data_IF_483516673438
#
_entry.id   IF_483516673438
#
_cell.length_a   1.000
_cell.length_b   1.000
_cell.length_c   1.000
_cell.angle_alpha   90.00
_cell.angle_beta   90.00
_cell.angle_gamma   90.00
#
_symmetry.space_group_name_H-M   'P 1'
#
loop_
_entity.id
_entity.type
_entity.pdbx_description
1 polymer ?
#
# COMPACT_ATOMS: atom_id res chain seq x y z
N UNK A 1 -4.08 0.67 36.50
CA UNK A 1 -3.76 1.01 34.97
C UNK A 1 -5.15 0.88 34.67
N UNK A 2 -5.88 0.22 34.47
CA UNK A 2 -7.14 -0.34 33.33
C UNK A 2 -7.86 1.14 32.76
N UNK A 3 -8.49 2.15 34.01
CA UNK A 3 -9.28 3.60 33.77
C UNK A 3 -8.36 4.45 32.93
N UNK A 4 -7.00 4.38 32.92
CA UNK A 4 -6.09 5.41 33.06
C UNK A 4 -5.19 4.88 30.96
N UNK A 5 -5.72 3.93 31.08
CA UNK A 5 -4.71 3.13 29.29
C UNK A 5 -6.19 2.62 28.87
N UNK A 6 -6.98 2.72 28.69
CA UNK A 6 -8.60 1.64 27.85
C UNK A 6 -8.70 1.77 26.91
N UNK A 7 -7.58 3.02 25.89
CA UNK A 7 -7.58 2.76 24.30
C UNK A 7 -6.70 1.74 23.86
N UNK A 8 -5.92 0.99 25.30
CA UNK A 8 -4.61 -0.05 24.42
C UNK A 8 -5.53 -1.37 24.87
N UNK A 9 -6.36 -1.47 25.29
CA UNK A 9 -7.21 -2.81 25.58
C UNK A 9 -8.42 -3.20 24.51
N UNK A 10 -8.62 -4.32 24.22
CA UNK A 10 -9.69 -4.96 23.13
C UNK A 10 -10.82 -4.81 23.43
N UNK A 11 -11.48 -4.21 22.83
CA UNK A 11 -13.24 -3.64 22.83
C UNK A 11 -13.57 -5.19 23.06
N UNK A 12 -14.41 -5.17 24.53
CA UNK A 12 -15.13 -6.55 24.10
C UNK A 12 -16.05 -6.81 24.10
N UNK A 13 -16.57 -8.14 23.36
CA UNK A 13 -17.99 -8.73 22.72
C UNK A 13 -19.48 -7.70 23.84
N UNK A 14 -18.92 -7.74 24.90
CA UNK A 14 -20.04 -6.68 25.61
C UNK A 14 -20.46 -5.28 25.16
N UNK A 15 -18.70 -4.88 25.11
CA UNK A 15 -18.86 -3.39 24.81
C UNK A 15 -19.11 -2.72 23.00
N UNK A 16 -18.92 -3.79 22.27
CA UNK A 16 -19.24 -4.34 20.89
C UNK A 16 -20.91 -3.39 20.96
N UNK A 17 -21.75 -4.56 21.90
CA UNK A 17 -23.02 -4.35 21.61
C UNK A 17 -23.53 -2.80 21.97
N UNK A 18 -23.21 -2.39 22.95
CA UNK A 18 -23.34 -1.16 23.69
C UNK A 18 -23.26 0.13 22.38
N UNK A 19 -22.00 -0.25 21.51
CA UNK A 19 -21.24 0.96 21.20
C UNK A 19 -22.39 0.86 19.53
N UNK A 20 -22.83 -0.13 19.25
CA UNK A 20 -23.49 -0.60 18.00
C UNK A 20 -25.10 0.02 18.48
N UNK A 21 -25.59 0.35 19.72
CA UNK A 21 -26.87 0.53 20.15
C UNK A 21 -26.56 2.23 20.20
N UNK A 22 -25.52 2.71 20.21
CA UNK A 22 -25.51 4.25 20.25
C UNK A 22 -24.26 4.83 19.24
N UNK A 23 -23.75 4.52 17.99
CA UNK A 23 -23.09 4.88 17.37
C UNK A 23 -23.59 5.31 16.06
N UNK A 24 -22.60 6.31 15.37
CA UNK A 24 -22.17 6.81 14.12
C UNK A 24 -21.92 5.99 13.16
N UNK A 25 -22.44 5.38 12.10
CA UNK A 25 -21.19 4.78 11.08
C UNK A 25 -20.33 5.91 10.16
N UNK A 26 -19.07 5.41 10.15
CA UNK A 26 -18.58 6.47 9.01
C UNK A 26 -18.08 5.62 8.33
N UNK A 27 -18.73 5.65 7.09
CA UNK A 27 -17.35 4.98 6.13
C UNK A 27 -16.42 5.80 5.26
N UNK A 28 -15.26 4.92 5.13
CA UNK A 28 -14.24 5.47 4.38
C UNK A 28 -14.48 5.43 2.54
N UNK A 29 -13.31 6.18 2.49
CA UNK A 29 -13.66 6.64 0.55
C UNK A 29 -13.68 5.05 -0.26
N UNK A 30 -12.66 3.97 -0.08
CA UNK A 30 -12.78 2.75 -0.34
C UNK A 30 -13.47 1.47 -0.21
N UNK A 31 -14.29 1.78 0.61
CA UNK A 31 -15.42 1.13 1.23
C UNK A 31 -17.02 1.50 0.07
N UNK A 32 -16.93 2.71 0.03
CA UNK A 32 -17.77 3.13 -1.29
C UNK A 32 -17.20 3.13 -2.61
N UNK A 33 -16.21 3.16 -2.85
CA UNK A 33 -15.67 2.53 -4.22
C UNK A 33 -15.82 1.23 -3.86
N UNK A 34 -15.93 0.53 -3.65
CA UNK A 34 -15.54 -1.00 -3.72
C UNK A 34 -16.55 -1.20 -4.17
N UNK A 35 -18.24 -0.49 -3.95
CA UNK A 35 -20.00 -0.70 -4.47
C UNK A 35 -19.60 -0.70 -6.01
N UNK A 36 -18.26 -0.58 -6.87
CA UNK A 36 -18.47 -0.98 -8.04
C UNK A 36 -17.77 -2.28 -8.39
N UNK A 37 -17.21 -2.60 -7.48
CA UNK A 37 -15.93 -3.95 -7.98
C UNK A 37 -17.13 -5.04 -7.35
N UNK A 38 -18.24 -4.79 -6.57
CA UNK A 38 -18.91 -5.61 -5.79
C UNK A 38 -19.84 -6.57 -6.99
N UNK A 39 -20.54 -7.51 -7.17
CA UNK A 39 -21.84 -8.41 -7.74
C UNK A 39 -22.86 -7.41 -7.16
N UNK A 40 -24.29 -7.27 -8.20
CA UNK A 40 -25.15 -6.60 -8.03
C UNK A 40 -25.96 -7.71 -6.67
N UNK A 41 -25.81 -8.72 -6.65
CA UNK A 41 -26.20 -8.90 -5.26
C UNK A 41 -25.49 -8.62 -3.79
N UNK A 42 -24.14 -8.59 -3.79
CA UNK A 42 -23.52 -7.93 -3.01
C UNK A 42 -23.84 -6.79 -2.40
N UNK A 43 -24.00 -5.64 -3.81
CA UNK A 43 -23.98 -4.56 -3.59
C UNK A 43 -25.59 -3.94 -2.99
N UNK A 44 -26.41 -4.71 -2.86
CA UNK A 44 -27.84 -4.95 -2.90
C UNK A 44 -28.07 -4.95 -1.21
N UNK A 45 -27.31 -5.94 -0.87
CA UNK A 45 -27.32 -6.74 0.67
C UNK A 45 -26.50 -5.28 1.05
N UNK A 46 -25.75 -4.94 0.93
CA UNK A 46 -25.15 -3.44 1.29
C UNK A 46 -25.69 -2.30 1.16
N UNK A 47 -26.62 -1.93 0.22
CA UNK A 47 -27.81 -1.27 0.13
C UNK A 47 -28.86 -1.15 1.34
N UNK A 48 -29.22 -2.88 1.89
CA UNK A 48 -30.30 -2.98 2.82
C UNK A 48 -29.62 -2.76 3.57
N UNK A 49 -28.40 -2.69 4.21
CA UNK A 49 -27.94 -2.07 5.47
C UNK A 49 -27.74 -0.91 5.53
N UNK A 50 -27.66 -0.26 4.53
CA UNK A 50 -27.35 1.38 4.48
C UNK A 50 -28.70 1.66 4.86
N UNK A 51 -29.85 1.33 4.07
CA UNK A 51 -31.63 2.02 5.01
C UNK A 51 -31.86 1.38 5.87
N UNK A 52 -31.31 0.48 6.33
CA UNK A 52 -31.70 0.12 7.67
C UNK A 52 -31.24 1.04 9.20
N UNK A 53 -29.47 1.55 8.58
CA UNK A 53 -28.91 2.34 9.28
C UNK A 53 -29.00 3.95 9.02
N UNK A 54 -29.98 4.14 8.21
CA UNK A 54 -29.44 5.67 7.29
C UNK A 54 -29.57 6.72 7.90
N UNK A 55 -30.45 6.95 9.46
CA UNK A 55 -30.06 7.85 10.64
C UNK A 55 -29.13 7.85 11.17
N UNK A 56 -28.17 7.28 11.54
CA UNK A 56 -26.93 6.58 12.13
C UNK A 56 -25.95 6.79 11.25
N UNK A 57 -26.12 7.10 9.96
CA UNK A 57 -24.85 6.97 8.89
C UNK A 57 -24.46 8.88 9.01
N UNK A 58 -22.78 8.65 8.74
CA UNK A 58 -22.57 9.78 7.97
C UNK A 58 -21.30 9.97 7.40
N UNK A 59 -20.56 10.82 6.50
CA UNK A 59 -19.40 10.62 5.69
C UNK A 59 -18.70 12.07 5.77
N UNK A 60 -17.28 12.29 6.63
CA UNK A 60 -16.77 13.20 6.35
C UNK A 60 -16.99 14.21 4.78
N UNK A 61 -16.72 14.85 4.44
CA UNK A 61 -16.81 15.86 3.60
C UNK A 61 -15.32 15.58 2.56
N UNK A 62 -14.15 15.17 2.93
CA UNK A 62 -13.44 14.62 2.64
C UNK A 62 -13.58 13.00 1.69
N UNK A 63 -13.96 12.40 2.38
CA UNK A 63 -14.58 11.34 2.23
C UNK A 63 -15.60 11.29 0.57
N UNK A 64 -16.33 12.29 0.43
CA UNK A 64 -17.47 12.28 -0.24
C UNK A 64 -16.60 12.93 -1.45
N UNK A 65 -15.39 13.43 -1.71
CA UNK A 65 -14.45 14.69 -2.34
C UNK A 65 -14.18 13.30 -2.91
N UNK A 66 -13.13 12.72 -2.18
CA UNK A 66 -12.45 11.60 -2.62
C UNK A 66 -13.38 10.71 -3.78
N UNK A 67 -14.14 10.01 -2.86
CA UNK A 67 -15.07 9.38 -4.33
C UNK A 67 -15.96 9.63 -5.25
N UNK A 68 -16.25 11.10 -5.42
CA UNK A 68 -16.41 11.80 -6.59
C UNK A 68 -15.18 11.53 -7.48
N UNK A 69 -13.86 12.25 -6.62
CA UNK A 69 -12.95 12.51 -7.55
C UNK A 69 -12.24 10.97 -8.41
N UNK A 70 -12.14 9.35 -7.56
CA UNK A 70 -12.14 8.42 -8.01
C UNK A 70 -12.63 8.09 -8.46
N UNK A 71 -13.89 7.79 -8.38
CA UNK A 71 -15.21 6.92 -9.20
C UNK A 71 -14.77 6.75 -10.45
N UNK A 72 -14.23 7.58 -11.38
CA UNK A 72 -14.36 7.02 -12.94
C UNK A 72 -13.25 6.73 -12.96
N UNK A 73 -12.01 6.23 -12.56
CA UNK A 73 -10.70 5.45 -12.40
C UNK A 73 -11.23 4.18 -12.24
N UNK A 74 -12.13 3.86 -11.08
CA UNK A 74 -12.42 2.24 -11.16
C UNK A 74 -13.66 1.41 -11.97
N UNK A 75 -14.47 3.03 -12.33
CA UNK A 75 -15.39 2.51 -13.38
C UNK A 75 -14.83 2.32 -14.40
N UNK A 76 -14.08 3.05 -15.07
CA UNK A 76 -12.83 2.69 -16.31
C UNK A 76 -11.54 1.03 -15.71
N UNK A 77 -11.35 1.06 -14.80
CA UNK A 77 -11.22 -0.24 -14.39
C UNK A 77 -11.47 -1.64 -14.48
N UNK A 78 -12.73 -1.57 -14.05
CA UNK A 78 -13.93 -2.19 -13.69
C UNK A 78 -14.27 -2.96 -15.68
N UNK A 79 -14.20 -1.66 -16.29
CA UNK A 79 -14.78 -1.89 -17.70
C UNK A 79 -13.66 -2.69 -18.26
N UNK A 80 -12.27 -2.07 -18.19
CA UNK A 80 -10.95 -2.84 -19.24
C UNK A 80 -10.89 -4.06 -17.92
N UNK A 81 -11.51 -4.84 -17.17
CA UNK A 81 -11.22 -6.18 -16.75
C UNK A 81 -11.63 -6.98 -18.08
N UNK A 82 -12.59 -6.98 -18.64
CA UNK A 82 -13.23 -7.70 -19.40
C UNK A 82 -11.47 -7.75 -20.46
N UNK A 83 -11.16 -7.18 -21.07
CA UNK A 83 -10.38 -6.61 -22.18
C UNK A 83 -8.71 -7.39 -21.62
N UNK A 84 -8.82 -7.72 -20.27
CA UNK A 84 -7.84 -8.04 -19.64
C UNK A 84 -8.53 -9.86 -19.58
N UNK A 85 -9.23 -9.69 -19.22
CA UNK A 85 -9.73 -11.52 -19.40
C UNK A 85 -9.90 -11.79 -20.55
N UNK A 86 -10.25 -11.22 -21.73
CA UNK A 86 -10.03 -11.64 -23.15
C UNK A 86 -8.71 -11.93 -23.71
N UNK A 87 -8.00 -11.16 -23.28
CA UNK A 87 -6.41 -11.37 -23.81
C UNK A 87 -5.37 -12.18 -22.98
N UNK A 88 -6.32 -11.91 -21.56
CA UNK A 88 -5.18 -13.72 -20.86
C UNK A 88 -6.05 -15.03 -21.28
N UNK A 89 -7.48 -15.05 -21.69
CA UNK A 89 -8.00 -16.28 -22.44
C UNK A 89 -7.62 -16.41 -24.09
N UNK A 90 -6.76 -15.60 -24.74
CA UNK A 90 -6.24 -15.38 -25.76
C UNK A 90 -4.71 -16.42 -25.61
N UNK A 91 -4.06 -15.57 -24.82
CA UNK A 91 -2.57 -16.00 -24.41
C UNK A 91 -2.63 -17.49 -24.12
N UNK A 92 -3.54 -17.72 -22.76
CA UNK A 92 -3.80 -19.66 -23.05
C UNK A 92 -4.19 -20.24 -24.23
N UNK A 93 -4.59 -19.91 -25.01
CA UNK A 93 -4.96 -20.42 -26.52
C UNK A 93 -3.65 -20.50 -27.01
N UNK A 94 -2.95 -19.42 -27.30
CA UNK A 94 -1.85 -19.29 -27.84
C UNK A 94 -0.52 -20.34 -27.37
N UNK A 95 -0.52 -20.24 -25.98
CA UNK A 95 0.07 -20.80 -25.30
C UNK A 95 -0.52 -22.85 -25.44
N UNK A 96 -1.30 -22.83 -25.53
CA UNK A 96 -1.83 -24.20 -25.48
C UNK A 96 -1.01 -24.45 -26.96
N UNK A 97 -1.27 -23.79 -28.09
CA UNK A 97 -0.63 -24.18 -29.20
C UNK A 97 0.90 -24.27 -29.57
N UNK A 98 1.67 -23.49 -28.76
CA UNK A 98 2.97 -23.59 -28.52
C UNK A 98 3.18 -24.71 -28.04
N UNK A 99 2.71 -24.96 -26.81
CA UNK A 99 3.17 -26.28 -26.14
C UNK A 99 2.70 -27.69 -26.67
N UNK A 100 1.49 -27.48 -27.16
CA UNK A 100 0.84 -28.86 -28.10
C UNK A 100 1.90 -29.02 -29.42
N UNK A 101 2.75 -28.14 -30.01
CA UNK A 101 2.98 -28.03 -30.86
C UNK A 101 4.30 -28.42 -30.62
N UNK A 102 4.99 -28.03 -30.04
CA UNK A 102 6.89 -27.77 -29.35
C UNK A 102 7.09 -29.60 -28.27
N UNK A 103 5.89 -29.44 -26.94
CA UNK A 103 6.10 -30.46 -26.35
C UNK A 103 5.52 -31.68 -26.48
N UNK A 104 4.59 -31.54 -26.51
CA UNK A 104 4.40 -33.35 -27.63
C UNK A 104 4.77 -33.80 -28.69
N UNK A 105 5.96 -33.54 -28.96
CA UNK A 105 6.33 -34.38 -29.87
C UNK A 105 6.60 -35.90 -29.68
N UNK A 106 5.47 -36.87 -29.64
CA UNK A 106 4.75 -38.09 -29.93
C UNK A 106 5.42 -38.28 -31.35
N UNK A 107 6.09 -38.26 -31.68
CA UNK A 107 6.32 -38.78 -33.22
C UNK A 107 5.92 -40.22 -33.20
N UNK A 108 4.95 -40.35 -33.78
CA UNK A 108 3.95 -41.61 -34.31
C UNK A 108 3.01 -42.79 -33.14
N UNK A 109 2.60 -42.01 -32.01
CA UNK A 109 1.27 -42.65 -31.82
C UNK A 109 -0.15 -43.10 -32.52
N UNK A 110 -0.51 -44.05 -32.39
CA UNK A 110 -1.50 -43.89 -33.56
C UNK A 110 -3.09 -43.33 -33.20
N UNK A 111 -3.11 -43.63 -31.86
CA UNK A 111 -4.04 -43.15 -30.99
C UNK A 111 -3.95 -41.76 -30.59
N UNK A 112 -3.26 -40.77 -30.64
CA UNK A 112 -3.14 -39.22 -29.90
C UNK A 112 -3.14 -38.80 -30.84
N UNK A 113 -4.37 -37.71 -31.68
CA UNK A 113 -4.87 -36.88 -32.66
C UNK A 113 -4.25 -35.52 -31.72
N UNK A 114 -3.24 -34.87 -31.87
CA UNK A 114 -2.99 -33.54 -31.28
C UNK A 114 -3.83 -31.99 -31.85
N UNK A 115 -4.04 -32.44 -32.96
CA UNK A 115 -4.95 -31.43 -33.55
C UNK A 115 -6.15 -31.34 -33.07
N UNK A 116 -6.68 -32.92 -33.05
CA UNK A 116 -8.63 -33.23 -32.51
C UNK A 116 -7.87 -32.62 -30.74
N UNK A 117 -7.20 -32.45 -29.69
CA UNK A 117 -7.61 -31.97 -28.74
C UNK A 117 -6.73 -31.00 -28.44
N UNK A 118 -6.17 -29.96 -28.98
CA UNK A 118 -5.70 -28.54 -29.59
C UNK A 118 -7.55 -27.74 -29.68
N UNK A 119 -8.79 -28.89 -30.65
CA UNK A 119 -9.43 -27.82 -31.40
C UNK A 119 -10.10 -28.09 -30.29
N UNK A 120 -10.22 -28.77 -29.73
CA UNK A 120 -11.11 -28.77 -28.41
C UNK A 120 -11.25 -28.09 -27.21
N UNK A 121 -9.38 -28.20 -26.75
CA UNK A 121 -9.13 -26.91 -25.76
C UNK A 121 -9.71 -25.15 -26.24
N UNK A 122 -9.04 -25.02 -27.58
CA UNK A 122 -9.40 -23.78 -28.13
C UNK A 122 -10.83 -23.67 -28.60
N UNK A 123 -11.91 -24.73 -28.72
CA UNK A 123 -13.49 -24.22 -28.55
C UNK A 123 -13.90 -23.73 -27.20
N UNK A 124 -13.39 -25.18 -26.55
CA UNK A 124 -14.22 -24.41 -25.00
C UNK A 124 -13.58 -23.48 -24.48
N UNK A 125 -12.63 -22.78 -24.84
CA UNK A 125 -12.05 -21.19 -24.14
C UNK A 125 -13.16 -20.02 -25.75
N UNK A 126 -12.80 -20.66 -26.32
CA UNK A 126 -13.89 -19.81 -27.24
C UNK A 126 -15.29 -19.50 -27.00
N UNK A 127 -15.86 -20.50 -26.42
CA UNK A 127 -17.32 -20.45 -26.04
C UNK A 127 -17.47 -19.12 -24.38
N UNK A 128 -16.17 -19.26 -23.28
CA UNK A 128 -16.05 -18.76 -22.62
C UNK A 128 -15.84 -17.08 -23.44
N UNK A 129 -14.71 -17.37 -24.12
CA UNK A 129 -14.63 -15.35 -24.67
C UNK A 129 -16.30 -15.47 -25.26
N UNK A 130 -16.66 -16.27 -26.01
CA UNK A 130 -18.02 -15.63 -26.37
C UNK A 130 -19.28 -15.37 -25.23
N UNK A 131 -19.35 -15.82 -24.36
CA UNK A 131 -20.15 -15.93 -22.79
C UNK A 131 -19.59 -14.60 -22.63
N UNK A 132 -18.55 -14.23 -22.35
CA UNK A 132 -17.58 -13.21 -21.61
C UNK A 132 -17.98 -11.54 -22.57
N UNK A 133 -17.70 -11.72 -23.81
CA UNK A 133 -18.63 -10.77 -24.84
C UNK A 133 -19.54 -10.57 -24.22
N UNK A 134 -20.63 -11.05 -24.29
CA UNK A 134 -21.87 -10.89 -24.54
C UNK A 134 -22.53 -10.24 -23.17
N UNK A 135 -22.12 -10.83 -21.65
CA UNK A 135 -21.62 -9.83 -20.29
C UNK A 135 -21.02 -8.68 -20.89
N UNK A 136 -20.38 -8.43 -21.75
CA UNK A 136 -19.90 -7.31 -21.65
C UNK A 136 -20.67 -6.21 -22.41
N UNK A 137 -21.14 -6.41 -23.45
CA UNK A 137 -22.03 -6.12 -24.19
C UNK A 137 -23.93 -5.51 -23.55
N UNK A 138 -23.60 -6.55 -22.59
CA UNK A 138 -25.18 -6.36 -21.49
C UNK A 138 -24.77 -5.39 -19.94
N UNK A 139 -23.08 -5.13 -20.19
CA UNK A 139 -22.95 -4.58 -18.79
C UNK A 139 -23.60 -2.93 -18.76
N UNK A 140 -23.74 -2.36 -18.00
CA UNK A 140 -24.73 -0.88 -17.76
C UNK A 140 -23.09 -0.15 -18.33
N UNK A 141 -23.30 0.70 -18.87
CA UNK A 141 -22.09 1.93 -19.20
C UNK A 141 -22.02 2.89 -17.64
N UNK A 142 -21.79 2.92 -16.77
CA UNK A 142 -21.51 2.86 -15.81
C UNK A 142 -21.37 5.26 -15.69
N UNK A 143 -20.36 4.76 -16.94
CA UNK A 143 -19.82 6.58 -17.18
C UNK A 143 -20.93 7.32 -18.01
N UNK A 144 -22.11 6.51 -18.80
CA UNK A 144 -23.71 7.67 -19.09
C UNK A 144 -24.31 7.38 -18.24
N UNK A 145 -24.58 6.16 -17.22
CA UNK A 145 -25.76 6.28 -16.62
C UNK A 145 -24.93 5.25 -15.21
N UNK A 146 -24.64 6.56 -14.02
CA UNK A 146 -24.08 5.69 -12.82
C UNK A 146 -25.25 5.55 -11.65
N UNK A 147 -26.08 4.71 -11.71
CA UNK A 147 -27.00 4.08 -10.74
C UNK A 147 -26.74 4.00 -9.19
N UNK A 148 -25.17 4.11 -8.88
CA UNK A 148 -24.54 3.61 -7.96
C UNK A 148 -24.65 5.24 -7.04
N UNK A 149 -23.85 5.88 -7.92
CA UNK A 149 -23.91 7.32 -7.47
C UNK A 149 -24.91 7.75 -7.25
N UNK A 150 -25.91 7.52 -7.92
CA UNK A 150 -27.52 8.02 -7.26
C UNK A 150 -27.98 7.47 -6.06
N UNK A 151 -27.83 6.18 -5.98
CA UNK A 151 -28.54 5.18 -4.91
C UNK A 151 -27.24 5.96 -3.58
N UNK A 152 -25.96 5.98 -3.45
CA UNK A 152 -25.08 6.57 -2.78
C UNK A 152 -25.64 8.17 -2.09
N UNK A 153 -25.61 9.08 -3.43
CA UNK A 153 -26.10 10.16 -3.00
C UNK A 153 -27.86 10.39 -2.13
N UNK A 154 -28.23 9.79 -2.63
CA UNK A 154 -29.46 9.53 -2.13
C UNK A 154 -29.47 9.46 -0.54
N UNK A 155 -28.47 7.82 -0.28
CA UNK A 155 -28.12 7.31 1.00
C UNK A 155 -27.63 8.42 2.11
N UNK A 156 -26.66 9.38 1.70
CA UNK A 156 -25.75 10.52 2.22
C UNK A 156 -26.38 11.69 1.99
N UNK A 157 -27.56 12.18 1.66
CA UNK A 157 -28.34 13.41 1.43
C UNK A 157 -28.25 13.77 2.99
N UNK A 158 -27.79 14.94 2.93
CA UNK A 158 -27.57 15.59 4.11
C UNK A 158 -26.83 15.22 5.17
N UNK A 159 -25.87 14.50 4.86
CA UNK A 159 -25.22 13.35 6.08
C UNK A 159 -23.86 13.08 5.68
N UNK A 160 -23.25 14.46 4.95
CA UNK A 160 -22.01 14.74 4.07
C UNK A 160 -21.65 16.00 5.59
N UNK A 161 -20.27 15.27 5.81
CA UNK A 161 -19.88 16.95 6.83
C UNK A 161 -19.44 18.47 6.29
N UNK A 162 -19.46 19.29 6.81
CA UNK A 162 -18.88 20.18 5.72
C UNK A 162 -17.53 20.25 5.64
N UNK A 163 -17.36 21.14 4.40
CA UNK A 163 -16.06 21.53 3.97
C UNK A 163 -15.39 22.14 4.76
N UNK A 164 -14.16 21.90 5.20
CA UNK A 164 -13.33 23.05 5.98
C UNK A 164 -12.98 24.57 5.07
N UNK A 165 -12.54 25.23 5.64
CA UNK A 165 -12.49 26.87 5.41
C UNK A 165 -10.43 26.75 4.86
N UNK A 166 -10.39 27.27 3.79
CA UNK A 166 -9.37 27.71 3.38
C UNK A 166 -8.13 27.79 4.50
N UNK A 167 -8.38 28.56 5.65
CA UNK A 167 -7.43 28.99 6.35
C UNK A 167 -7.68 27.51 7.12
N UNK A 168 -8.57 26.60 7.71
CA UNK A 168 -8.60 25.81 8.54
C UNK A 168 -7.99 24.58 7.76
N UNK A 169 -7.66 24.36 6.65
CA UNK A 169 -7.00 23.13 5.44
C UNK A 169 -5.21 24.00 6.02
N UNK A 170 -4.51 24.98 6.13
CA UNK A 170 -3.76 25.39 6.21
C UNK A 170 -3.37 25.06 7.62
N UNK A 171 -4.37 25.16 8.62
CA UNK A 171 -3.94 24.89 9.96
C UNK A 171 -3.45 23.45 10.33
N UNK A 172 -4.59 22.81 9.53
CA UNK A 172 -4.27 21.12 9.61
C UNK A 172 -3.11 20.64 8.99
N UNK A 173 -2.77 21.56 7.61
CA UNK A 173 -1.23 20.63 6.79
C UNK A 173 -0.25 21.52 7.95
N UNK A 174 -0.10 22.56 8.47
CA UNK A 174 1.21 22.36 9.80
C UNK A 174 1.27 21.27 10.42
N UNK A 175 -0.11 21.30 10.71
CA UNK A 175 -0.50 20.28 12.25
C UNK A 175 0.45 19.11 11.54
N UNK A 176 -0.15 18.97 10.25
CA UNK A 176 0.27 17.23 9.79
C UNK A 176 1.87 17.13 9.26
N UNK A 177 2.03 18.39 9.43
CA UNK A 177 4.03 17.88 8.57
C UNK A 177 4.54 17.32 10.10
N UNK A 178 4.22 18.26 11.31
CA UNK A 178 4.50 17.51 12.60
C UNK A 178 4.54 16.08 12.68
N UNK A 179 3.28 15.92 12.78
CA UNK A 179 2.29 14.72 13.29
C UNK A 179 2.89 13.32 12.53
N UNK A 180 3.41 13.32 11.22
CA UNK A 180 3.39 12.81 10.25
C UNK A 180 5.36 12.58 10.10
N UNK A 181 5.88 13.48 10.37
CA UNK A 181 7.42 13.44 10.77
C UNK A 181 7.52 12.49 12.45
N UNK A 182 6.81 12.77 13.44
CA UNK A 182 6.50 11.78 13.97
C UNK A 182 6.25 10.32 14.18
N UNK A 183 5.11 9.97 12.90
CA UNK A 183 4.74 8.73 12.91
C UNK A 183 3.20 8.86 13.71
N UNK A 184 2.63 10.53 13.84
CA UNK A 184 1.45 10.10 14.68
C UNK A 184 0.26 9.48 13.61
N UNK A 185 -0.33 8.99 13.74
CA UNK A 185 -1.46 8.39 12.77
C UNK A 185 -2.80 9.25 12.70
N UNK A 186 -3.17 9.49 11.55
CA UNK A 186 -3.25 8.32 10.62
C UNK A 186 -2.82 9.32 9.92
N UNK A 187 -2.39 8.58 8.51
CA UNK A 187 -2.15 9.36 7.47
C UNK A 187 -0.42 9.31 6.82
N UNK A 188 -0.13 9.48 7.99
CA UNK A 188 1.96 9.51 8.08
C UNK A 188 2.26 8.44 6.50
N UNK A 189 1.32 7.24 6.61
CA UNK A 189 1.69 6.56 5.50
C UNK A 189 2.04 6.92 4.11
N UNK A 190 0.91 7.79 3.51
CA UNK A 190 1.14 8.29 2.59
C UNK A 190 2.06 9.18 2.13
N UNK A 191 2.67 10.04 2.72
CA UNK A 191 3.79 11.20 2.98
C UNK A 191 4.74 9.78 2.72
N UNK A 192 5.17 8.79 2.40
CA UNK A 192 6.67 7.86 2.46
C UNK A 192 6.50 7.06 1.22
N UNK A 193 7.60 6.71 0.77
CA UNK A 193 7.58 5.54 -0.25
C UNK A 193 7.52 6.12 -1.86
N UNK A 194 7.51 5.21 -2.89
CA UNK A 194 7.56 5.48 -4.54
C UNK A 194 6.02 5.67 -4.39
N UNK A 195 5.41 5.60 -4.03
CA UNK A 195 3.57 6.00 -3.88
C UNK A 195 3.16 7.02 -3.27
N UNK A 196 4.09 7.61 -2.56
CA UNK A 196 3.87 9.00 -1.93
C UNK A 196 2.39 10.04 -2.71
N UNK A 197 1.58 10.25 -1.99
CA UNK A 197 0.58 10.75 -2.62
C UNK A 197 1.77 12.35 -2.69
N UNK A 198 1.40 13.21 -3.68
CA UNK A 198 1.62 14.64 -3.72
C UNK A 198 1.03 15.77 -3.27
N UNK A 199 1.88 16.79 -3.19
CA UNK A 199 1.00 18.13 -2.92
C UNK A 199 0.33 17.45 -1.60
N UNK A 200 -1.27 18.27 -1.55
CA UNK A 200 -1.90 17.84 -0.30
C UNK A 200 -3.14 17.17 -0.36
N UNK A 201 -2.57 16.39 -1.58
CA UNK A 201 -2.90 15.06 -1.47
C UNK A 201 -2.58 13.80 -0.05
N UNK A 202 -1.74 14.26 0.36
CA UNK A 202 -0.77 13.29 1.73
C UNK A 202 -1.70 13.59 3.05
N UNK A 203 -2.54 14.51 2.75
CA UNK A 203 -3.56 15.13 3.92
C UNK A 203 -4.80 14.26 4.12
N UNK A 204 -5.21 13.90 3.08
CA UNK A 204 -6.74 12.97 3.01
C UNK A 204 -7.15 12.39 4.30
N UNK A 205 -6.04 11.47 4.56
CA UNK A 205 -6.25 10.76 6.09
C UNK A 205 -6.60 11.49 7.19
N UNK A 206 -5.43 11.96 7.26
CA UNK A 206 -5.92 13.16 8.49
C UNK A 206 -6.79 14.36 8.59
N UNK A 207 -7.51 14.88 7.24
CA UNK A 207 -8.90 15.58 7.03
C UNK A 207 -9.91 14.89 7.35
N UNK A 208 -9.94 13.31 6.96
CA UNK A 208 -11.07 12.57 7.28
C UNK A 208 -11.20 12.27 9.23
N UNK A 209 -10.21 12.49 9.42
CA UNK A 209 -10.12 11.96 10.88
C UNK A 209 -10.18 13.37 12.05
N UNK A 210 -10.05 14.66 11.31
CA UNK A 210 -10.30 15.89 11.73
C UNK A 210 -12.01 16.01 11.86
N UNK A 211 -12.61 15.76 10.77
CA UNK A 211 -13.90 15.80 10.36
C UNK A 211 -14.66 14.74 11.44
N UNK A 212 -14.21 13.75 11.10
CA UNK A 212 -14.90 12.44 12.49
C UNK A 212 -14.29 13.20 13.61
N UNK A 213 -13.66 14.06 14.41
CA UNK A 213 -13.62 14.69 15.51
C UNK A 213 -14.26 15.58 15.81
N UNK A 214 -14.28 16.23 14.45
CA UNK A 214 -15.54 17.69 14.88
C UNK A 214 -16.19 17.25 14.80
N UNK A 215 -17.11 16.35 14.24
CA UNK A 215 -18.63 15.80 14.31
C UNK A 215 -18.47 14.97 15.33
N UNK A 216 -18.25 14.26 16.39
CA UNK A 216 -18.08 12.99 17.37
C UNK A 216 -18.38 14.45 18.36
N UNK A 217 -17.44 15.56 18.28
CA UNK A 217 -17.29 16.60 19.70
C UNK A 217 -19.10 16.99 19.64
N UNK A 218 -19.88 17.48 18.52
CA UNK A 218 -21.01 17.93 18.05
C UNK A 218 -22.50 16.88 18.75
N UNK A 219 -22.33 15.33 17.97
CA UNK A 219 -23.38 14.57 18.10
C UNK A 219 -22.80 13.63 19.49
N UNK A 220 -21.73 13.99 20.08
CA UNK A 220 -21.95 12.79 21.14
C UNK A 220 -22.12 11.49 21.33
N UNK A 221 -21.80 10.74 19.84
CA UNK A 221 -22.40 9.67 19.89
C UNK A 221 -21.06 8.95 19.48
N UNK A 222 -20.93 7.33 19.94
CA UNK A 222 -19.67 6.71 19.71
C UNK A 222 -19.49 6.85 17.89
N UNK A 223 -18.32 6.02 17.58
CA UNK A 223 -17.91 6.41 15.85
C UNK A 223 -17.72 4.97 15.95
N UNK A 224 -18.37 4.28 14.62
CA UNK A 224 -17.38 3.24 13.66
C UNK A 224 -17.26 3.45 12.87
N UNK A 225 -15.59 3.30 12.22
CA UNK A 225 -15.61 3.77 10.93
C UNK A 225 -15.33 2.58 10.62
N UNK A 226 -16.12 2.55 9.28
CA UNK A 226 -15.71 1.07 8.38
C UNK A 226 -14.40 1.27 7.26
N UNK A 227 -13.26 0.76 7.25
CA UNK A 227 -12.70 1.03 5.91
C UNK A 227 -11.74 -0.12 5.98
N UNK A 228 -11.61 -0.34 4.60
CA UNK A 228 -10.86 -1.61 4.05
C UNK A 228 -9.42 -1.54 4.14
N UNK A 229 -9.04 -0.12 4.26
CA UNK A 229 -7.16 0.10 4.26
C UNK A 229 -7.24 -0.53 5.47
N UNK A 230 -5.58 -1.19 5.10
CA UNK A 230 -4.91 -2.31 6.13
C UNK A 230 -3.86 -1.82 6.77
N UNK A 231 -3.25 -0.25 6.56
CA UNK A 231 -2.06 0.85 6.96
C UNK A 231 -2.05 0.74 8.22
N UNK A 232 -0.81 0.67 8.86
CA UNK A 232 -0.79 0.96 10.31
C UNK A 232 -0.95 1.67 10.77
N UNK A 233 -0.73 3.17 10.17
CA UNK A 233 -1.43 4.16 10.75
C UNK A 233 -2.94 4.19 11.37
N UNK A 234 -3.96 3.20 10.64
CA UNK A 234 -5.23 3.35 11.02
C UNK A 234 -5.57 1.92 12.07
N UNK A 235 -4.53 0.87 11.76
CA UNK A 235 -4.27 -0.63 12.34
C UNK A 235 -3.25 -0.59 13.42
N UNK A 236 -3.33 -0.92 14.63
CA UNK A 236 -2.11 -1.70 15.59
C UNK A 236 -1.70 -3.06 14.84
N UNK A 237 -1.22 -3.15 14.03
CA UNK A 237 -0.61 -4.42 13.42
C UNK A 237 0.67 -4.71 14.34
N UNK A 238 1.25 -5.70 14.75
CA UNK A 238 2.19 -6.66 15.49
C UNK A 238 2.48 -8.03 14.74
N UNK A 239 3.47 -8.06 14.53
CA UNK A 239 4.39 -9.71 13.64
C UNK A 239 3.03 -10.09 12.95
N UNK A 240 2.55 -8.91 12.12
CA UNK A 240 1.64 -9.57 11.11
C UNK A 240 0.00 -10.15 11.77
N UNK A 241 -0.56 -9.84 13.05
CA UNK A 241 -1.36 -9.65 12.94
C UNK A 241 -2.17 -8.56 13.64
N UNK A 242 -2.78 -8.25 12.68
CA UNK A 242 -3.67 -7.08 13.29
C UNK A 242 -4.79 -7.24 14.81
N UNK A 243 -4.47 -6.88 16.07
CA UNK A 243 -5.00 -6.58 17.06
C UNK A 243 -6.31 -5.17 17.10
N UNK A 244 -6.35 -4.54 16.40
CA UNK A 244 -7.36 -3.71 16.43
C UNK A 244 -6.86 -2.37 15.81
N UNK A 245 -8.00 -1.37 16.31
CA UNK A 245 -7.79 -0.05 15.66
C UNK A 245 -6.19 0.47 16.67
N UNK A 246 -5.52 1.87 16.50
CA UNK A 246 -4.61 2.21 17.27
C UNK A 246 -4.92 2.75 18.36
N UNK A 247 -4.01 2.52 18.94
CA UNK A 247 -4.53 2.99 20.97
C UNK A 247 -4.83 4.90 20.61
N UNK A 248 -3.97 5.49 20.14
CA UNK A 248 -3.55 6.99 19.37
C UNK A 248 -4.71 7.63 18.96
N UNK A 249 -5.70 7.08 18.30
CA UNK A 249 -7.09 7.26 17.58
C UNK A 249 -8.10 7.06 18.51
N UNK A 250 -8.51 5.82 18.92
CA UNK A 250 -9.06 5.92 20.64
C UNK A 250 -8.60 6.72 21.32
N UNK A 251 -7.54 6.78 21.98
CA UNK A 251 -6.82 7.79 22.82
C UNK A 251 -7.51 9.51 22.21
N UNK A 252 -7.26 10.12 21.18
CA UNK A 252 -7.58 11.12 21.00
C UNK A 252 -9.24 11.43 20.53
N UNK A 253 -9.66 10.39 20.19
CA UNK A 253 -11.22 11.00 19.81
C UNK A 253 -11.53 10.84 21.65
N UNK A 254 -11.72 9.98 22.48
CA UNK A 254 -11.82 10.02 23.76
C UNK A 254 -11.64 11.40 24.18
N UNK A 255 -9.84 11.70 24.28
CA UNK A 255 -9.61 13.20 24.87
C UNK A 255 -10.30 14.60 24.11
N UNK A 256 -10.94 14.47 22.86
CA UNK A 256 -11.46 15.54 22.35
C UNK A 256 -12.80 15.73 21.93
N UNK A 257 -13.13 14.22 21.98
CA UNK A 257 -14.93 14.16 21.60
C UNK A 257 -15.40 13.37 23.27
N UNK A 258 -14.66 13.04 23.67
CA UNK A 258 -15.49 11.97 25.10
C UNK A 258 -16.20 10.64 24.43
N UNK A 259 -16.44 10.47 23.38
CA UNK A 259 -16.82 9.29 22.74
C UNK A 259 -15.92 8.22 22.38
N UNK A 260 -16.26 6.70 21.94
CA UNK A 260 -15.51 5.56 21.72
C UNK A 260 -14.97 5.33 20.43
N UNK A 261 -14.10 4.79 20.08
CA UNK A 261 -13.42 4.62 18.36
C UNK A 261 -13.44 3.28 18.20
N UNK A 262 -14.33 2.32 17.15
CA UNK A 262 -14.17 1.43 16.71
C UNK A 262 -13.92 1.57 15.35
N UNK A 263 -13.73 0.61 14.79
CA UNK A 263 -13.01 0.34 13.63
C UNK A 263 -13.39 -1.40 12.99
N UNK A 264 -13.98 -1.34 11.74
CA UNK A 264 -14.72 -2.79 11.03
C UNK A 264 -13.61 -2.76 9.47
N UNK A 265 -13.00 -3.60 9.09
CA UNK A 265 -13.25 -4.10 7.81
C UNK A 265 -14.57 -4.11 7.09
N UNK A 266 -14.81 -4.15 5.83
CA UNK A 266 -16.00 -4.17 5.48
C UNK A 266 -16.67 -5.62 5.91
N UNK A 267 -16.11 -7.03 5.42
CA UNK A 267 -16.24 -8.17 5.31
C UNK A 267 -16.97 -8.09 6.73
N UNK A 268 -16.04 -7.63 8.18
CA UNK A 268 -16.34 -7.71 9.50
C UNK A 268 -17.35 -7.30 10.24
N UNK A 269 -17.66 -5.92 9.01
CA UNK A 269 -19.35 -4.73 9.10
C UNK A 269 -20.42 -5.80 9.05
N UNK A 270 -20.20 -6.38 7.86
CA UNK A 270 -21.23 -7.42 7.12
C UNK A 270 -21.60 -8.27 8.52
N UNK A 271 -20.83 -9.05 8.84
CA UNK A 271 -20.49 -10.01 9.75
C UNK A 271 -21.65 -9.82 11.04
N UNK A 272 -21.12 -8.46 11.46
CA UNK A 272 -21.84 -7.96 12.66
C UNK A 272 -23.03 -7.17 12.17
N UNK A 273 -23.44 -6.72 11.42
CA UNK A 273 -24.78 -6.12 10.79
C UNK A 273 -25.81 -7.09 10.61
N UNK A 274 -25.16 -8.25 10.37
CA UNK A 274 -26.10 -9.73 9.84
C UNK A 274 -26.70 -10.12 11.24
N UNK A 275 -25.74 -10.08 12.32
CA UNK A 275 -26.46 -10.12 14.11
C UNK A 275 -26.97 -8.76 14.68
N UNK A 276 -26.63 -7.82 14.40
CA UNK A 276 -27.05 -6.65 14.90
C UNK A 276 -28.51 -6.42 14.63
N UNK A 277 -28.18 -6.34 13.45
CA UNK A 277 -29.76 -5.72 12.48
C UNK A 277 -31.02 -6.77 12.16
N UNK A 278 -30.57 -7.43 12.40
CA UNK A 278 -31.56 -9.34 12.02
C UNK A 278 -31.90 -9.12 10.18
N UNK A 279 -30.79 -8.52 9.62
CA UNK A 279 -30.55 -8.96 8.39
C UNK A 279 -30.44 -10.07 7.72
N UNK A 280 -30.29 -11.03 6.73
CA UNK A 280 -30.39 -12.14 6.01
C UNK A 280 -29.27 -12.04 4.80
N UNK A 281 -27.96 -11.78 5.39
CA UNK A 281 -26.53 -11.53 4.64
C UNK A 281 -25.95 -12.64 3.87
N UNK A 282 -26.41 -13.04 2.99
CA UNK A 282 -25.39 -14.04 2.13
C UNK A 282 -23.96 -14.06 2.59
N UNK A 283 -23.32 -15.61 2.96
CA UNK A 283 -22.20 -16.02 3.58
C UNK A 283 -21.44 -15.92 1.80
N UNK A 284 -21.55 -15.95 1.06
CA UNK A 284 -21.07 -15.59 -0.38
C UNK A 284 -20.82 -14.25 -0.80
N UNK A 285 -21.80 -13.29 -0.11
CA UNK A 285 -21.50 -11.80 -0.16
C UNK A 285 -19.84 -11.06 0.62
N UNK A 286 -20.70 -12.01 1.92
CA UNK A 286 -19.30 -11.97 3.01
C UNK A 286 -17.88 -12.21 2.54
N UNK A 287 -17.89 -13.44 1.80
CA UNK A 287 -16.72 -14.08 1.17
C UNK A 287 -16.21 -13.05 -0.10
N UNK A 288 -17.00 -12.69 -0.88
CA UNK A 288 -16.93 -11.42 -2.21
C UNK A 288 -16.28 -10.59 -1.26
N UNK A 289 -17.00 -9.66 -0.70
CA UNK A 289 -16.57 -8.44 0.23
C UNK A 289 -14.56 -8.56 0.74
N UNK A 290 -14.50 -10.14 1.48
CA UNK A 290 -13.32 -10.32 1.86
C UNK A 290 -12.34 -10.69 0.93
N UNK A 291 -12.30 -11.19 -0.47
CA UNK A 291 -11.72 -11.69 -1.29
C UNK A 291 -11.15 -10.52 -1.74
N UNK A 292 -12.15 -9.25 -2.41
CA UNK A 292 -11.74 -8.01 -2.93
C UNK A 292 -10.64 -7.30 -2.20
N UNK A 293 -10.90 -7.24 -0.82
CA UNK A 293 -10.37 -6.54 0.15
C UNK A 293 -8.84 -7.28 0.33
N UNK A 294 -8.71 -8.59 0.26
CA UNK A 294 -7.83 -9.27 0.50
C UNK A 294 -7.12 -9.04 -0.96
N UNK A 295 -7.21 -8.96 -2.08
CA UNK A 295 -6.74 -8.58 -3.31
C UNK A 295 -6.11 -7.50 -3.56
N UNK A 296 -7.06 -6.21 -2.99
CA UNK A 296 -6.32 -5.20 -2.65
C UNK A 296 -5.49 -4.84 -2.00
N UNK A 297 -5.42 -5.40 -0.60
CA UNK A 297 -4.16 -5.41 0.53
C UNK A 297 -2.70 -5.99 0.02
N UNK A 298 -3.29 -7.51 -1.05
CA UNK A 298 -1.94 -7.91 -1.94
C UNK A 298 -1.24 -7.33 -2.95
N UNK A 299 -1.93 -6.51 -3.58
CA UNK A 299 -1.73 -5.44 -4.72
C UNK A 299 -0.86 -4.00 -3.79
N UNK A 300 -1.14 -3.95 -3.03
CA UNK A 300 -0.50 -2.90 -1.86
C UNK A 300 0.72 -3.13 -1.24
N UNK A 301 1.04 -4.59 -1.05
CA UNK A 301 2.01 -5.18 -0.39
C UNK A 301 3.34 -5.61 -0.99
N UNK A 302 2.41 -5.93 -2.58
CA UNK A 302 3.35 -5.93 -3.68
C UNK A 302 4.54 -4.29 -4.03
N UNK A 303 3.36 -3.52 -4.00
CA UNK A 303 3.90 -2.12 -4.57
C UNK A 303 5.05 -2.03 -3.73
N UNK A 304 4.92 -2.12 -2.10
CA UNK A 304 5.44 -1.80 -1.28
C UNK A 304 6.79 -2.61 -1.20
N UNK A 305 6.82 -3.63 -1.26
CA UNK A 305 7.71 -4.55 -1.44
C UNK A 305 9.00 -4.75 -2.67
N UNK A 306 8.37 -3.98 -3.99
CA UNK A 306 9.29 -3.76 -4.85
C UNK A 306 9.96 -2.01 -4.59
N UNK A 307 9.03 -1.08 -3.93
CA UNK A 307 9.41 0.05 -3.65
C UNK A 307 10.63 -0.14 -2.36
N UNK A 308 10.47 -1.15 -1.59
CA UNK A 308 11.79 -1.40 -0.87
C UNK A 308 12.81 -2.09 -1.60
N UNK A 309 12.48 -2.75 -1.98
CA UNK A 309 13.91 -3.43 -2.99
C UNK A 309 14.31 -3.10 -3.80
N UNK A 310 13.73 -1.64 -4.22
CA UNK A 310 14.61 -0.57 -5.23
C UNK A 310 15.22 0.54 -4.37
N UNK A 311 14.85 0.84 -3.32
CA UNK A 311 15.31 1.54 -2.12
C UNK A 311 16.68 1.31 -1.73
N UNK A 312 16.51 -0.05 -1.67
CA UNK A 312 17.78 -0.87 -0.87
C UNK A 312 18.98 -0.84 -1.81
N UNK A 313 18.31 -1.27 -3.72
CA UNK A 313 19.35 -1.50 -4.65
C UNK A 313 19.87 0.24 -4.80
N UNK A 314 18.84 1.33 -4.75
CA UNK A 314 19.50 2.58 -5.07
C UNK A 314 20.18 2.90 -3.76
N UNK A 315 20.77 2.78 -2.34
CA UNK A 315 20.95 2.63 -1.33
C UNK A 315 22.49 2.22 -1.33
N UNK A 316 22.42 0.79 -1.74
CA UNK A 316 23.42 0.09 -2.01
C UNK A 316 23.89 1.09 -3.11
N UNK A 317 23.57 0.94 -4.59
CA UNK A 317 24.52 2.05 -5.65
C UNK A 317 25.13 3.18 -4.92
N UNK A 318 24.44 4.00 -4.49
CA UNK A 318 24.84 4.94 -4.06
C UNK A 318 26.17 4.91 -2.94
N UNK A 319 26.06 4.62 -2.43
CA UNK A 319 27.27 3.62 -1.64
C UNK A 319 27.90 3.20 -1.97
N UNK A 320 27.89 2.28 -3.30
CA UNK A 320 29.22 1.99 -3.69
C UNK A 320 29.83 3.19 -4.90
N UNK A 321 28.74 4.03 -5.54
CA UNK A 321 29.18 5.26 -6.14
C UNK A 321 30.26 6.08 -5.19
N UNK A 322 29.72 5.89 -3.76
CA UNK A 322 30.51 6.77 -2.88
C UNK A 322 32.07 5.90 -2.45
N UNK A 323 32.19 4.86 -2.40
CA UNK A 323 33.52 4.37 -2.27
C UNK A 323 34.23 3.81 -3.85
N UNK A 324 33.90 4.40 -5.17
CA UNK A 324 34.46 4.34 -6.27
C UNK A 324 35.19 5.49 -6.11
N UNK A 325 34.45 6.73 -5.95
CA UNK A 325 34.69 8.22 -5.61
C UNK A 325 36.06 8.21 -4.95
N UNK A 326 35.56 7.98 -3.49
CA UNK A 326 36.75 7.85 -2.44
C UNK A 326 37.85 7.13 -2.79
N UNK A 327 38.06 5.95 -3.47
CA UNK A 327 38.62 4.57 -3.37
C UNK A 327 39.70 5.11 -4.70
N UNK A 328 39.51 5.97 -5.54
CA UNK A 328 40.45 7.20 -6.65
C UNK A 328 40.87 7.92 -6.80
N UNK A 329 40.96 8.67 -5.56
CA UNK A 329 41.93 9.97 -5.71
C UNK A 329 42.56 10.53 -6.55
N UNK A 330 43.13 9.33 -7.49
CA UNK A 330 44.85 9.24 -8.19
C UNK A 330 44.45 8.85 -9.89
N UNK A 331 43.34 8.65 -9.95
CA UNK A 331 42.64 8.45 -11.63
C UNK A 331 41.58 8.45 -12.20
N UNK A 332 40.92 9.52 -12.93
CA UNK A 332 39.80 9.46 -13.40
C UNK A 332 39.37 8.39 -13.96
N UNK A 333 38.53 7.79 -13.73
CA UNK A 333 37.75 6.81 -14.70
C UNK A 333 36.99 7.46 -15.74
N UNK A 334 37.05 6.68 -17.17
CA UNK A 334 36.62 7.22 -17.86
C UNK A 334 34.75 6.96 -17.69
N UNK A 335 33.96 7.52 -17.91
CA UNK A 335 32.40 6.96 -17.97
C UNK A 335 31.86 5.84 -17.92
N UNK A 336 32.56 5.06 -19.08
CA UNK A 336 32.29 3.67 -19.70
C UNK A 336 32.96 2.38 -18.75
N UNK A 337 33.55 2.83 -18.63
CA UNK A 337 34.39 1.98 -17.42
C UNK A 337 34.17 1.57 -16.02
N UNK A 338 33.84 3.06 -15.76
CA UNK A 338 32.99 2.75 -14.31
C UNK A 338 31.46 2.25 -14.66
N UNK A 339 30.97 2.03 -15.29
CA UNK A 339 29.74 1.62 -15.66
C UNK A 339 29.64 -0.24 -16.24
N UNK A 340 30.86 -0.48 -16.57
CA UNK A 340 31.22 -1.79 -16.92
C UNK A 340 31.54 -2.04 -15.84
N UNK A 341 32.05 -1.73 -14.52
CA UNK A 341 32.95 -2.10 -13.03
C UNK A 341 31.60 -2.68 -12.33
N UNK A 342 31.03 -0.90 -12.72
CA UNK A 342 29.42 -1.40 -11.86
C UNK A 342 28.17 -2.91 -12.55
N UNK A 343 28.25 -3.07 -13.77
CA UNK A 343 27.68 -3.91 -14.21
C UNK A 343 27.93 -5.47 -13.81
N UNK A 344 29.54 -5.55 -13.57
CA UNK A 344 29.76 -6.94 -13.10
C UNK A 344 29.71 -7.17 -11.89
N UNK A 345 29.31 -5.96 -10.69
CA UNK A 345 29.23 -6.32 -9.57
C UNK A 345 27.41 -6.64 -9.31
N UNK A 346 27.06 -5.62 -10.19
CA UNK A 346 25.64 -6.08 -9.96
C UNK A 346 24.99 -7.11 -10.24
N UNK A 347 25.36 -7.54 -11.51
CA UNK A 347 25.57 -9.12 -11.93
C UNK A 347 25.68 -10.33 -10.79
N UNK A 348 26.68 -10.06 -10.11
CA UNK A 348 26.97 -11.11 -9.36
C UNK A 348 26.40 -10.79 -7.85
N UNK A 349 25.80 -9.72 -7.45
CA UNK A 349 24.72 -9.56 -6.15
C UNK A 349 23.28 -10.19 -6.41
N UNK A 350 22.96 -10.10 -7.84
CA UNK A 350 21.98 -10.72 -8.26
C UNK A 350 21.99 -12.26 -8.59
N UNK A 351 22.82 -12.57 -9.34
CA UNK A 351 22.93 -13.92 -9.67
C UNK A 351 23.43 -14.80 -8.16
N UNK A 352 24.11 -14.70 -7.21
CA UNK A 352 23.90 -15.26 -6.30
C UNK A 352 23.09 -14.94 -4.82
N UNK A 353 22.63 -14.19 -4.78
CA UNK A 353 21.34 -14.16 -3.18
C UNK A 353 19.83 -14.33 -3.91
N UNK A 354 19.63 -13.81 -5.45
CA UNK A 354 18.29 -13.50 -6.06
C UNK A 354 17.47 -15.01 -6.62
N UNK A 355 18.48 -15.41 -7.44
CA UNK A 355 18.24 -16.47 -8.47
C UNK A 355 18.10 -18.36 -7.10
N UNK A 356 18.82 -18.35 -7.10
CA UNK A 356 18.90 -19.93 -6.21
C UNK A 356 18.05 -20.04 -5.11
N UNK A 357 17.27 -18.98 -4.00
CA UNK A 357 16.85 -19.38 -3.40
C UNK A 357 15.66 -18.16 -2.83
N UNK A 358 13.99 -18.56 -2.70
CA UNK A 358 13.08 -17.34 -2.55
C UNK A 358 12.68 -16.91 -1.19
N UNK A 359 13.92 -16.37 -1.39
CA UNK A 359 14.56 -15.56 0.19
C UNK A 359 12.85 -14.64 1.23
N UNK A 360 13.03 -15.20 2.06
CA UNK A 360 11.89 -14.27 3.29
C UNK A 360 12.23 -13.05 3.90
N UNK A 361 11.42 -12.56 4.40
CA UNK A 361 11.53 -11.07 5.21
C UNK A 361 12.79 -11.19 6.19
N UNK A 362 13.15 -12.54 6.93
CA UNK A 362 14.00 -12.94 7.74
C UNK A 362 15.32 -12.95 6.99
N UNK A 363 15.75 -13.14 5.65
CA UNK A 363 16.53 -13.75 4.94
C UNK A 363 17.56 -12.19 4.44
N UNK A 364 16.34 -11.53 4.11
CA UNK A 364 16.91 -9.57 3.75
C UNK A 364 17.20 -9.16 5.16
N UNK A 365 16.40 -9.59 6.11
CA UNK A 365 17.41 -8.63 7.49
C UNK A 365 18.42 -9.12 7.84
N UNK A 366 18.78 -9.96 7.60
CA UNK A 366 20.12 -10.77 8.04
C UNK A 366 21.49 -10.34 6.79
N UNK A 367 20.78 -10.24 5.60
CA UNK A 367 21.50 -9.76 4.48
C UNK A 367 21.72 -8.22 5.01
N UNK A 368 21.01 -7.64 5.15
CA UNK A 368 21.26 -6.20 5.37
C UNK A 368 21.97 -5.54 6.60
N UNK A 369 21.67 -6.67 7.91
CA UNK A 369 22.34 -6.61 8.95
C UNK A 369 24.09 -7.00 8.45
N UNK A 370 24.82 -7.96 7.85
CA UNK A 370 25.86 -8.31 6.73
C UNK A 370 26.51 -6.73 6.09
N UNK A 371 25.90 -6.19 5.53
CA UNK A 371 26.25 -4.87 4.71
C UNK A 371 26.36 -4.20 6.11
N UNK A 372 25.38 -3.71 6.85
CA UNK A 372 26.26 -2.50 8.18
C UNK A 372 27.06 -2.65 8.58
N UNK A 373 27.44 -4.26 9.13
CA UNK A 373 28.36 -4.89 9.56
C UNK A 373 29.84 -4.57 8.79
N UNK A 374 29.86 -5.26 7.53
CA UNK A 374 30.99 -4.64 6.38
C UNK A 374 31.13 -2.97 6.05
N UNK A 375 30.00 -2.33 6.20
CA UNK A 375 30.29 -0.84 6.21
C UNK A 375 30.63 -0.40 7.40
N UNK A 376 30.56 -0.91 8.39
CA UNK A 376 31.29 -0.27 9.74
C UNK A 376 32.55 -0.62 9.91
N UNK A 377 33.11 -2.01 9.27
CA UNK A 377 34.19 -2.15 9.23
C UNK A 377 35.35 -1.94 8.32
N UNK A 378 34.61 -1.65 6.95
CA UNK A 378 35.21 -0.65 6.06
C UNK A 378 35.91 0.73 6.73
N UNK A 379 34.40 1.45 6.79
CA UNK A 379 34.37 2.90 7.54
C UNK A 379 35.85 2.67 8.73
N UNK A 380 35.88 1.91 9.68
CA UNK A 380 36.99 1.90 10.43
C UNK A 380 38.39 1.64 10.00
N UNK A 381 38.74 1.29 9.00
CA UNK A 381 39.55 0.82 7.94
C UNK A 381 40.20 1.91 7.05
N UNK A 382 39.34 3.02 6.64
CA UNK A 382 39.36 4.50 6.06
C UNK A 382 39.79 5.26 7.16
N UNK A 383 39.37 5.26 8.35
CA UNK A 383 39.61 6.21 9.79
C UNK A 383 41.07 6.06 9.75
N UNK A 384 41.52 4.92 9.85
CA UNK A 384 43.15 4.45 9.79
C UNK A 384 43.71 4.96 8.78
N UNK A 385 43.36 4.50 7.55
CA UNK A 385 44.00 5.00 6.63
C UNK A 385 44.40 6.35 6.42
N UNK A 386 42.97 7.46 6.42
CA UNK A 386 43.44 9.34 6.88
C UNK A 386 44.28 9.08 7.71
N UNK A 387 44.66 8.86 9.05
CA UNK A 387 46.14 8.62 10.24
C UNK A 387 46.95 8.20 9.61
N UNK A 388 47.13 7.19 8.97
CA UNK A 388 47.90 6.39 8.22
C UNK A 388 48.93 7.81 7.15
N UNK A 389 47.75 8.38 6.31
CA UNK A 389 48.08 9.42 5.30
C UNK A 389 48.13 10.86 6.03
N UNK A 390 48.22 11.25 7.34
CA UNK A 390 48.57 12.39 7.81
C UNK A 390 50.28 12.33 8.73
N UNK A 391 50.04 10.64 9.19
CA UNK A 391 51.05 10.79 10.25
C UNK A 391 52.61 10.65 8.62
N UNK A 392 52.22 10.03 7.66
CA UNK A 392 53.33 10.69 6.23
C UNK A 392 53.83 11.87 5.63
N UNK A 393 52.82 12.71 5.66
CA UNK A 393 52.99 13.98 5.26
C UNK A 393 53.53 14.89 6.49
N UNK A 394 53.40 14.67 7.70
CA UNK A 394 53.87 15.37 9.11
C UNK A 394 55.39 14.93 8.75
N UNK A 395 56.04 13.84 8.51
CA UNK A 395 57.44 13.21 8.51
C UNK A 395 58.15 13.74 6.93
N UNK A 396 57.34 13.88 6.15
CA UNK A 396 57.84 14.61 5.11
C UNK A 396 58.19 16.40 5.04
N UNK A 397 57.67 17.12 6.20
CA UNK A 397 57.74 18.45 6.26
C UNK A 397 58.90 18.66 6.75
N UNK A 398 59.26 17.63 7.48
CA UNK A 398 60.72 17.92 8.76
C UNK A 398 61.97 17.60 8.03
N UNK A 399 61.87 16.94 6.41
CA UNK A 399 63.44 16.51 6.40
C UNK A 399 64.05 17.37 5.11
N UNK A 400 63.72 18.39 4.88
CA UNK A 400 64.32 19.59 3.37
C UNK A 400 63.90 21.20 4.12
N UNK A 401 64.43 21.03 5.31
CA UNK A 401 65.09 22.25 5.89
C UNK A 401 66.16 22.55 6.65
N UNK A 402 67.22 21.93 5.72
CA UNK A 402 69.06 22.26 5.94
C UNK A 402 70.11 22.01 5.24
N UNK A 403 69.66 22.84 4.33
CA UNK A 403 70.97 23.29 3.16
C UNK A 403 71.01 24.25 2.43
N UNK A 404 71.32 25.85 2.74
CA UNK A 404 71.88 26.59 1.95
C UNK A 404 71.90 27.94 2.73
N UNK A 405 73.15 28.40 3.23
CA UNK A 405 73.39 29.13 3.48
C UNK A 405 75.25 29.56 4.20
N UNK A 406 75.78 29.65 2.79
CA UNK A 406 77.79 29.93 3.27
C UNK A 406 77.86 30.71 1.92
N UNK A 407 78.74 31.73 1.65
CA UNK A 407 79.24 32.79 2.49
C UNK A 407 79.27 34.20 1.52
N UNK A 408 79.41 35.38 2.42
CA UNK A 408 80.59 36.43 1.86
C UNK A 408 80.36 37.90 3.26
N UNK A 409 81.63 37.19 4.40
CA UNK A 409 81.86 38.75 4.37
C UNK A 409 83.31 39.67 3.93
N UNK A 410 83.49 39.71 3.48
CA UNK A 410 84.62 41.02 3.28
C UNK A 410 85.66 41.03 1.69
#
# INVERSE_FOLDING_TARGET
MKNNFTHFYPTLEKDIKIIWADCVFVFDTNVLLDLYRYTSKTRKELYDIFDRIKHRIWIPHQVALEFLKNRPDVIITQENMFEKANKILNDIIENADKDINKNLNFRHHPAIDKNLLFNKVKKGIGLIIKDLKSKQKKHKNLMEKDDILDKVSQIFYNKVGQAYSEEKLEEIYKIGVKRYKDKIPPGYRDSIGDNKKEGNDIYGDLLIWFQIIDYAKNVKKNIIFISNDYKEDWWWIKKGKTIGCRPELKGELMKKAGVTFHMYSSDRFLNYARINLDLKIDSKSIDEVKDIRIKQKEAEDRNRFDSDTRITENLIFNNMIDKLKFSNKEKLFSSDELINEINKFKHKLIYDDVINEGISSKDLMELAKKIKEEQKSIKDTLSNLKISNRIKNDKSETEDKDDDNTIDEN
#
